data_IF_696917150304
#
_entry.id   IF_696917150304
#
_cell.length_a   1.000
_cell.length_b   1.000
_cell.length_c   1.000
_cell.angle_alpha   90.00
_cell.angle_beta   90.00
_cell.angle_gamma   90.00
#
_symmetry.space_group_name_H-M   'P 1'
#
loop_
_entity.id
_entity.type
_entity.pdbx_description
1 polymer ?
#
# COMPACT_ATOMS: atom_id res chain seq x y z
N UNK A 1 72.14 -0.70 -24.70
CA UNK A 1 71.46 -1.27 -23.86
C UNK A 1 70.47 -0.68 -22.69
N UNK A 2 69.52 -1.59 -23.05
CA UNK A 2 68.62 -1.70 -21.95
C UNK A 2 68.11 0.04 -21.18
N UNK A 3 66.89 0.25 -21.91
CA UNK A 3 65.66 0.90 -20.99
C UNK A 3 64.76 0.28 -20.80
N UNK A 4 64.99 -0.04 -18.98
CA UNK A 4 64.07 -0.77 -18.22
C UNK A 4 63.01 -0.43 -18.54
N UNK A 5 61.65 -1.20 -18.80
CA UNK A 5 60.34 -1.02 -18.61
C UNK A 5 60.18 -1.05 -17.28
N UNK A 6 59.47 0.00 -17.33
CA UNK A 6 58.58 0.75 -15.45
C UNK A 6 57.20 -0.04 -15.76
N UNK A 7 57.10 -1.32 -15.86
CA UNK A 7 55.56 -1.49 -15.53
C UNK A 7 54.53 -0.61 -14.96
N UNK A 8 53.28 -0.34 -16.05
CA UNK A 8 51.84 0.95 -15.38
C UNK A 8 51.61 0.37 -14.09
N UNK A 9 51.58 0.33 -12.94
CA UNK A 9 51.09 -0.10 -11.55
C UNK A 9 49.59 -0.16 -11.81
N UNK A 10 49.04 -1.22 -11.38
CA UNK A 10 47.96 -1.79 -11.27
C UNK A 10 46.80 -0.96 -10.53
N UNK A 11 47.12 0.16 -10.07
CA UNK A 11 46.15 1.35 -9.96
C UNK A 11 45.83 2.19 -11.15
N UNK A 12 45.89 1.88 -12.62
CA UNK A 12 45.81 2.54 -13.56
C UNK A 12 44.37 2.23 -14.06
N UNK A 13 44.50 1.02 -13.71
CA UNK A 13 43.13 -0.05 -14.49
C UNK A 13 41.89 -0.13 -13.61
N UNK A 14 42.23 0.30 -12.58
CA UNK A 14 40.57 0.26 -11.44
C UNK A 14 39.62 1.50 -12.02
N UNK A 15 40.07 2.81 -12.47
CA UNK A 15 39.31 3.86 -12.84
C UNK A 15 39.12 3.73 -14.68
N UNK A 16 39.05 2.52 -15.37
CA UNK A 16 38.66 2.19 -16.22
C UNK A 16 37.72 1.38 -16.77
N UNK A 17 37.55 0.74 -15.59
CA UNK A 17 36.03 -0.54 -15.19
C UNK A 17 34.84 0.77 -15.02
N UNK A 18 34.64 1.74 -14.88
CA UNK A 18 33.37 2.58 -14.35
C UNK A 18 32.42 1.59 -15.52
N UNK A 19 31.55 0.96 -15.02
CA UNK A 19 30.77 0.15 -16.10
C UNK A 19 29.47 1.26 -15.76
N UNK A 20 29.18 1.91 -17.30
CA UNK A 20 28.64 2.85 -16.71
C UNK A 20 27.14 2.03 -17.10
N UNK A 21 27.01 1.33 -15.43
CA UNK A 21 25.50 0.29 -15.19
C UNK A 21 24.56 1.33 -16.01
N UNK A 22 24.17 1.30 -17.70
CA UNK A 22 22.85 1.58 -17.91
C UNK A 22 21.87 1.16 -17.53
N UNK A 23 21.11 1.86 -17.07
CA UNK A 23 19.83 1.75 -16.49
C UNK A 23 19.01 0.90 -17.15
N UNK A 24 18.49 -0.50 -16.81
CA UNK A 24 17.87 -1.36 -17.37
C UNK A 24 16.45 -1.24 -17.99
N UNK A 25 15.77 -0.34 -18.10
CA UNK A 25 14.54 0.18 -17.95
C UNK A 25 14.97 1.71 -19.03
N UNK A 26 13.92 1.74 -19.60
CA UNK A 26 13.60 3.09 -20.34
C UNK A 26 12.52 3.96 -19.28
N UNK A 27 13.69 5.68 -19.96
CA UNK A 27 12.97 6.73 -19.22
C UNK A 27 12.29 7.37 -20.20
N UNK A 28 11.43 8.00 -19.33
CA UNK A 28 10.45 9.14 -20.05
C UNK A 28 10.43 10.19 -19.31
N UNK A 29 10.56 11.42 -20.33
CA UNK A 29 10.10 12.72 -19.23
C UNK A 29 8.35 12.77 -18.77
N UNK A 30 8.61 12.89 -17.31
CA UNK A 30 7.25 12.72 -16.79
C UNK A 30 6.88 13.89 -16.00
N UNK A 31 5.66 14.23 -16.10
CA UNK A 31 5.16 15.54 -14.82
C UNK A 31 4.10 14.67 -13.64
N UNK A 32 4.86 15.54 -12.46
CA UNK A 32 3.46 15.63 -11.68
C UNK A 32 2.92 17.00 -11.79
N UNK A 33 1.19 16.77 -11.56
CA UNK A 33 0.59 18.16 -11.82
C UNK A 33 -0.17 18.05 -10.48
N UNK A 34 -0.35 18.95 -9.37
CA UNK A 34 -1.11 18.49 -8.44
C UNK A 34 -2.41 19.45 -8.30
N UNK A 35 -3.84 19.48 -7.99
CA UNK A 35 -5.09 20.54 -8.12
C UNK A 35 -4.36 21.45 -7.61
N UNK A 36 -3.35 21.99 -7.20
CA UNK A 36 -3.08 23.25 -6.26
C UNK A 36 -2.09 24.30 -7.19
N UNK A 37 -2.21 23.62 -8.61
CA UNK A 37 -0.91 24.28 -9.07
C UNK A 37 0.24 24.40 -9.63
N UNK A 38 0.56 22.97 -8.49
CA UNK A 38 2.30 22.60 -8.43
C UNK A 38 2.45 21.94 -9.55
N UNK A 39 3.80 21.92 -9.72
CA UNK A 39 4.08 21.22 -11.10
C UNK A 39 5.50 20.84 -10.74
N UNK A 40 5.62 19.01 -11.11
CA UNK A 40 7.04 18.48 -10.99
C UNK A 40 7.40 17.76 -12.19
N UNK A 41 8.77 18.27 -12.68
CA UNK A 41 9.29 17.33 -13.67
C UNK A 41 9.99 16.17 -13.18
N UNK A 42 9.78 15.07 -13.95
CA UNK A 42 9.98 13.61 -13.21
C UNK A 42 11.39 13.01 -14.81
N UNK A 43 11.35 12.03 -14.54
CA UNK A 43 11.95 10.70 -15.13
C UNK A 43 10.60 9.64 -14.86
N UNK A 44 10.22 8.98 -16.19
CA UNK A 44 9.17 7.79 -15.31
C UNK A 44 10.52 6.20 -15.81
N UNK A 45 9.58 5.73 -14.68
CA UNK A 45 10.90 4.60 -15.22
C UNK A 45 9.61 2.85 -14.87
N UNK A 46 8.14 3.64 -15.17
CA UNK A 46 7.14 2.35 -15.05
C UNK A 46 6.55 2.42 -16.70
N UNK A 47 5.24 1.94 -16.69
CA UNK A 47 4.24 2.33 -17.95
C UNK A 47 4.30 3.48 -18.03
N UNK A 48 4.04 4.33 -19.53
CA UNK A 48 3.71 5.27 -20.17
C UNK A 48 2.19 5.46 -20.07
N UNK A 49 1.83 6.62 -19.85
CA UNK A 49 0.33 6.87 -19.53
C UNK A 49 -0.22 8.20 -19.05
N UNK A 50 -1.60 8.61 -18.41
CA UNK A 50 -1.99 9.81 -18.03
C UNK A 50 -2.40 9.03 -16.69
N UNK A 51 -2.41 8.86 -15.60
CA UNK A 51 -3.26 8.61 -14.57
C UNK A 51 -4.04 9.80 -13.82
N UNK A 52 -4.57 9.89 -12.70
CA UNK A 52 -4.91 10.94 -11.75
C UNK A 52 -5.37 9.84 -10.68
N UNK A 53 -4.98 10.52 -9.55
CA UNK A 53 -5.08 9.86 -7.95
C UNK A 53 -4.84 10.95 -7.28
N UNK A 54 -5.37 10.15 -5.41
CA UNK A 54 -4.94 11.16 -4.48
C UNK A 54 -3.64 10.69 -4.50
N UNK A 55 -2.85 11.87 -4.11
CA UNK A 55 -1.30 12.19 -3.51
C UNK A 55 -1.24 11.70 -1.82
N UNK A 56 -0.53 10.85 -1.25
CA UNK A 56 -0.35 10.21 -0.17
C UNK A 56 1.39 10.44 0.26
N UNK A 57 1.69 10.32 1.27
CA UNK A 57 3.78 9.89 1.24
C UNK A 57 3.59 8.86 2.87
N UNK A 58 3.99 8.25 2.85
CA UNK A 58 4.34 6.68 3.38
C UNK A 58 6.05 7.24 3.88
N UNK A 59 6.00 7.02 5.32
CA UNK A 59 7.58 7.34 6.12
C UNK A 59 8.10 6.27 6.40
N UNK A 60 7.49 4.78 5.63
CA UNK A 60 8.46 3.81 6.39
C UNK A 60 9.73 3.57 5.39
N UNK A 61 10.86 2.59 6.06
CA UNK A 61 12.02 2.89 5.60
C UNK A 61 12.42 1.68 4.65
N UNK A 62 11.65 0.67 5.16
CA UNK A 62 11.59 -0.64 4.34
C UNK A 62 10.24 -1.14 4.33
N UNK A 63 10.15 -2.49 3.28
CA UNK A 63 8.68 -2.88 2.96
C UNK A 63 8.00 -2.02 1.80
N UNK A 64 8.67 -1.44 0.35
CA UNK A 64 8.39 -1.04 -0.54
C UNK A 64 7.72 -1.45 -1.04
N UNK A 65 7.44 -2.83 -1.43
CA UNK A 65 6.45 -3.89 -2.45
C UNK A 65 5.56 -4.22 -1.22
N UNK A 66 5.55 -4.37 -0.17
CA UNK A 66 4.01 -5.17 0.90
C UNK A 66 3.25 -3.55 0.46
N UNK A 67 4.39 -2.57 0.24
CA UNK A 67 3.36 -0.90 0.51
C UNK A 67 2.48 -0.92 -1.08
N UNK A 68 3.40 -1.12 -2.12
CA UNK A 68 3.15 -1.38 -3.46
C UNK A 68 1.70 -2.51 -3.36
N UNK A 69 1.74 -3.73 -2.90
CA UNK A 69 0.84 -4.47 -3.12
C UNK A 69 -0.47 -4.31 -1.93
N UNK A 70 -0.39 -3.49 -1.46
CA UNK A 70 -1.85 -3.12 -0.12
C UNK A 70 -3.05 -2.45 -0.71
N UNK A 71 -4.04 -3.30 -1.02
CA UNK A 71 -5.10 -2.79 -1.48
C UNK A 71 -5.59 -1.61 -1.30
N UNK A 72 -5.01 -1.25 0.04
CA UNK A 72 -5.97 0.36 0.74
C UNK A 72 -5.13 1.44 -0.08
N UNK A 73 -4.21 1.04 -0.88
CA UNK A 73 -4.01 2.91 -2.13
C UNK A 73 -4.64 2.62 -3.35
N UNK A 74 -5.38 1.58 -3.08
CA UNK A 74 -6.32 1.73 -4.19
C UNK A 74 -6.74 3.53 -5.00
N UNK A 75 -6.46 3.97 -5.77
CA UNK A 75 -6.99 5.50 -6.60
C UNK A 75 -5.72 6.18 -5.79
N UNK A 76 -4.70 5.83 -5.10
CA UNK A 76 -3.66 6.85 -4.67
C UNK A 76 -2.13 6.17 -4.83
N UNK A 77 -1.71 7.60 -5.06
CA UNK A 77 -0.46 8.21 -5.71
C UNK A 77 0.28 7.85 -4.94
N UNK A 78 1.05 6.85 -3.89
CA UNK A 78 2.26 6.33 -2.95
C UNK A 78 3.49 7.65 -3.31
N UNK A 79 4.04 8.50 -2.43
CA UNK A 79 4.66 9.21 -2.54
C UNK A 79 5.93 8.26 -0.97
N UNK A 80 7.23 7.88 -1.39
CA UNK A 80 8.16 6.99 -0.34
C UNK A 80 8.90 8.35 -0.13
N UNK A 81 8.84 8.81 1.30
CA UNK A 81 9.71 9.29 1.51
C UNK A 81 11.39 9.11 2.34
N UNK A 82 11.59 7.76 2.31
CA UNK A 82 12.97 6.84 2.05
C UNK A 82 13.52 7.37 0.57
N UNK A 83 14.65 7.74 0.38
CA UNK A 83 15.63 8.33 -1.06
C UNK A 83 15.77 7.35 -1.89
N UNK A 84 15.77 6.04 -1.30
CA UNK A 84 16.37 4.72 -2.26
C UNK A 84 15.41 3.73 -2.07
N UNK A 85 14.54 3.46 -3.27
CA UNK A 85 13.63 2.54 -3.22
C UNK A 85 13.93 1.72 -4.62
N UNK A 86 14.10 0.12 -4.13
CA UNK A 86 14.32 -0.74 -5.29
C UNK A 86 15.60 -1.46 -4.42
N UNK A 87 15.83 -1.43 -3.45
CA UNK A 87 17.58 -1.42 -3.27
C UNK A 87 17.41 -2.95 -2.82
N UNK A 88 15.91 -3.67 -2.93
CA UNK A 88 16.14 -5.14 -2.40
C UNK A 88 15.66 -5.92 -2.98
N UNK A 89 15.27 -5.29 -4.29
CA UNK A 89 14.36 -5.56 -5.57
C UNK A 89 13.06 -6.04 -4.91
N UNK A 90 12.52 -7.42 -5.42
CA UNK A 90 10.87 -7.94 -5.41
C UNK A 90 10.90 -9.59 -5.23
N UNK A 91 10.13 -10.39 -4.98
CA UNK A 91 9.65 -11.32 -4.24
C UNK A 91 8.41 -11.64 -4.40
N UNK A 92 7.82 -13.06 -4.77
CA UNK A 92 6.37 -13.64 -4.52
C UNK A 92 5.88 -12.85 -2.88
N UNK A 93 6.91 -13.31 -1.87
CA UNK A 93 6.59 -13.87 -0.64
C UNK A 93 6.43 -12.16 0.25
N UNK A 94 6.60 -11.01 0.02
CA UNK A 94 6.23 -10.15 -0.16
C UNK A 94 4.80 -9.31 -0.63
N UNK A 95 4.46 -10.23 -1.77
CA UNK A 95 2.78 -9.47 -1.67
C UNK A 95 2.17 -10.08 -0.96
N UNK A 96 1.24 -8.57 -0.65
CA UNK A 96 0.46 -8.82 0.19
C UNK A 96 -0.95 -8.79 -0.11
N UNK A 97 -1.75 -9.00 -1.36
CA UNK A 97 -2.34 -9.15 -2.69
C UNK A 97 -2.35 -9.81 -3.61
N UNK A 98 -3.54 -10.24 -4.20
CA UNK A 98 -3.36 -10.73 -5.54
C UNK A 98 -3.47 -10.07 -7.07
N UNK A 99 -2.59 -9.11 -6.83
CA UNK A 99 -2.17 -7.73 -7.81
C UNK A 99 -1.87 -6.48 -6.78
N UNK A 100 -1.39 -5.61 -7.52
CA UNK A 100 -0.80 -4.31 -7.17
C UNK A 100 -2.29 -3.03 -7.61
N UNK A 101 -2.57 -2.49 -6.38
CA UNK A 101 -3.68 -1.89 -6.94
C UNK A 101 -3.81 -0.44 -6.69
N UNK A 102 -2.31 -0.34 -6.36
CA UNK A 102 -1.67 1.22 -6.29
C UNK A 102 -1.92 2.08 -7.43
N UNK A 103 -2.64 3.50 -7.46
CA UNK A 103 -2.48 3.94 -9.18
C UNK A 103 -0.93 4.13 -9.23
N UNK A 104 0.07 4.87 -9.05
CA UNK A 104 1.39 5.59 -8.99
C UNK A 104 2.51 5.47 -7.75
N UNK A 105 3.57 5.04 -8.05
CA UNK A 105 4.86 5.05 -6.78
C UNK A 105 5.53 6.51 -7.27
N UNK A 106 5.59 7.54 -6.47
CA UNK A 106 6.35 8.27 -6.73
C UNK A 106 7.75 8.06 -5.49
N UNK A 107 9.05 7.74 -6.21
CA UNK A 107 9.90 7.98 -5.49
C UNK A 107 11.56 9.19 -5.49
N UNK A 108 12.09 9.30 -4.75
CA UNK A 108 13.32 10.21 -5.00
C UNK A 108 14.49 9.33 -5.86
N UNK A 109 15.16 8.10 -5.65
CA UNK A 109 15.44 8.03 -6.64
C UNK A 109 15.43 5.95 -6.49
N UNK A 110 15.12 5.56 -7.95
CA UNK A 110 15.25 4.24 -7.90
C UNK A 110 16.76 3.25 -7.95
N UNK A 111 16.99 2.48 -6.95
CA UNK A 111 17.89 1.62 -6.93
C UNK A 111 18.57 0.85 -8.07
N UNK A 112 19.71 1.61 -8.62
CA UNK A 112 20.25 0.53 -9.88
C UNK A 112 20.24 -0.67 -10.20
N UNK A 113 21.46 -0.97 -8.55
CA UNK A 113 21.00 -2.75 -7.89
C UNK A 113 20.65 -3.11 -6.84
N UNK A 114 20.05 -4.32 -7.57
CA UNK A 114 18.70 -5.70 -5.81
C UNK A 114 20.25 -6.08 -5.35
N UNK A 115 20.64 -5.70 -4.10
CA UNK A 115 21.79 -6.76 -3.39
C UNK A 115 21.35 -8.20 -3.30
N UNK A 116 20.27 -8.49 -3.76
CA UNK A 116 19.53 -10.04 -3.89
C UNK A 116 19.32 -10.55 -4.85
N UNK A 117 20.01 -10.67 -5.31
CA UNK A 117 20.27 -11.29 -7.25
C UNK A 117 19.43 -12.34 -7.45
N UNK A 118 19.36 -13.64 -6.46
CA UNK A 118 18.69 -14.70 -6.47
C UNK A 118 17.27 -14.82 -6.03
N UNK A 119 16.65 -14.31 -5.76
CA UNK A 119 15.12 -13.95 -5.76
C UNK A 119 14.88 -13.37 -6.78
N UNK A 120 15.46 -11.76 -6.95
CA UNK A 120 14.58 -10.51 -7.46
C UNK A 120 14.24 -10.71 -8.83
N UNK A 121 13.04 -10.32 -9.79
CA UNK A 121 12.98 -10.41 -10.92
C UNK A 121 13.63 -8.78 -10.85
N UNK A 122 14.17 -8.48 -11.93
CA UNK A 122 14.80 -7.41 -12.81
C UNK A 122 13.67 -6.09 -12.20
N UNK A 123 14.31 -5.14 -11.57
CA UNK A 123 13.27 -4.29 -10.75
C UNK A 123 12.80 -3.33 -12.14
N UNK A 124 12.36 -3.57 -13.03
CA UNK A 124 11.93 -2.67 -14.03
C UNK A 124 10.67 -3.04 -14.70
N UNK A 125 10.51 -4.25 -14.08
CA UNK A 125 8.81 -4.39 -14.85
C UNK A 125 7.34 -5.16 -13.68
N UNK A 126 7.07 -4.87 -12.71
CA UNK A 126 6.30 -5.42 -11.67
C UNK A 126 5.36 -4.37 -11.27
N UNK A 127 4.51 -3.79 -12.09
CA UNK A 127 3.27 -3.99 -12.07
C UNK A 127 3.00 -1.92 -10.85
N UNK A 128 3.32 -1.31 -10.98
CA UNK A 128 1.97 -0.21 -10.95
C UNK A 128 2.38 0.32 -12.30
N UNK A 129 1.16 1.04 -12.63
CA UNK A 129 0.31 1.48 -13.81
C UNK A 129 1.21 2.56 -14.30
N UNK A 130 1.67 3.71 -13.37
CA UNK A 130 2.81 4.51 -13.25
C UNK A 130 3.81 5.29 -12.26
N UNK A 131 4.57 5.37 -12.42
CA UNK A 131 5.65 5.68 -11.79
C UNK A 131 6.54 6.63 -11.86
N UNK A 132 7.44 7.35 -10.80
CA UNK A 132 7.97 8.71 -10.99
C UNK A 132 9.12 8.58 -10.08
N UNK A 133 10.19 8.44 -10.78
CA UNK A 133 12.09 8.70 -10.63
C UNK A 133 12.39 10.26 -10.64
N UNK A 134 13.26 10.65 -9.52
CA UNK A 134 14.16 12.24 -9.62
C UNK A 134 13.33 13.12 -9.36
N UNK A 135 11.80 12.76 -8.32
CA UNK A 135 11.21 14.07 -7.73
C UNK A 135 11.93 14.54 -6.32
N UNK A 136 11.96 16.08 -5.99
CA UNK A 136 12.16 16.23 -4.62
C UNK A 136 11.06 15.51 -3.64
N UNK A 137 10.77 14.45 -3.33
CA UNK A 137 10.40 13.90 -2.82
C UNK A 137 9.61 14.35 -0.86
N UNK A 138 10.88 15.41 -0.52
CA UNK A 138 11.02 15.70 0.77
C UNK A 138 10.08 17.33 0.58
N UNK A 139 10.15 18.00 -0.86
CA UNK A 139 9.07 19.11 -1.00
C UNK A 139 8.18 18.91 -1.18
N UNK A 140 7.23 17.89 -1.67
CA UNK A 140 6.40 17.20 -1.55
C UNK A 140 5.79 17.03 -0.70
N UNK A 141 6.92 15.90 0.11
CA UNK A 141 5.51 16.17 1.95
C UNK A 141 5.80 16.80 2.17
N UNK A 142 6.29 17.97 2.81
CA UNK A 142 6.19 19.29 3.38
C UNK A 142 4.58 19.86 3.04
N UNK A 143 4.68 20.19 1.74
CA UNK A 143 3.49 20.27 1.13
C UNK A 143 2.01 20.05 1.43
N UNK A 144 2.38 18.24 1.10
CA UNK A 144 1.19 17.40 1.97
C UNK A 144 0.96 17.70 3.61
N UNK A 145 1.62 17.51 3.95
CA UNK A 145 1.84 18.04 5.56
C UNK A 145 0.87 19.33 5.66
N UNK A 146 1.54 20.21 4.86
CA UNK A 146 0.60 21.72 5.42
C UNK A 146 -0.43 22.55 4.68
N UNK A 147 -0.86 21.31 3.52
CA UNK A 147 -2.11 21.51 2.91
C UNK A 147 -3.27 20.73 2.65
N UNK A 148 -2.68 19.05 3.17
CA UNK A 148 -3.24 18.24 3.25
C UNK A 148 -3.18 17.19 1.89
N UNK A 149 -3.47 15.96 1.99
CA UNK A 149 -3.47 15.46 0.79
C UNK A 149 -4.53 15.90 -0.38
N UNK A 150 -3.77 16.08 -1.28
CA UNK A 150 -3.76 16.38 -2.74
C UNK A 150 -4.04 15.66 -3.81
N UNK A 151 -5.26 16.21 -4.86
CA UNK A 151 -5.33 15.40 -5.98
C UNK A 151 -4.20 15.67 -6.95
N UNK A 152 -3.30 14.66 -7.65
CA UNK A 152 -2.68 14.38 -8.68
C UNK A 152 -2.83 14.05 -9.43
N UNK A 153 -2.27 14.62 -10.93
CA UNK A 153 -1.77 13.76 -12.20
C UNK A 153 -1.08 13.69 -12.39
N UNK A 154 -0.37 12.55 -12.53
CA UNK A 154 0.72 11.85 -13.47
C UNK A 154 0.43 11.72 -15.13
N UNK A 155 1.78 12.04 -15.53
CA UNK A 155 1.32 12.09 -17.27
C UNK A 155 3.17 11.77 -18.14
N UNK A 156 3.47 10.97 -18.70
CA UNK A 156 4.02 10.78 -19.81
C UNK A 156 4.24 11.79 -20.75
N UNK A 157 2.94 11.85 -21.30
CA UNK A 157 2.54 12.38 -22.72
C UNK A 157 2.83 13.75 -22.63
N UNK A 158 3.58 14.17 -24.02
CA UNK A 158 3.91 15.72 -24.33
C UNK A 158 3.12 16.27 -24.70
N UNK A 159 1.46 15.45 -25.69
CA UNK A 159 0.78 15.57 -26.54
C UNK A 159 -0.05 16.94 -25.16
N UNK A 160 -0.28 16.40 -24.22
CA UNK A 160 -1.26 17.18 -22.64
C UNK A 160 -0.34 18.18 -22.15
N UNK A 161 -1.18 19.25 -22.09
CA UNK A 161 -0.33 21.34 -21.47
C UNK A 161 -0.17 20.62 -20.45
N UNK A 162 0.36 21.54 -19.34
CA UNK A 162 0.34 21.51 -17.90
C UNK A 162 -1.15 22.28 -17.81
N UNK A 163 -1.89 22.94 -17.97
CA UNK A 163 -3.05 23.49 -17.75
C UNK A 163 -4.36 22.10 -18.47
N UNK A 164 -4.28 21.30 -18.82
CA UNK A 164 -4.82 20.06 -19.36
C UNK A 164 -4.63 18.84 -18.12
N UNK A 165 -3.77 18.69 -17.57
CA UNK A 165 -3.38 18.15 -16.51
C UNK A 165 -3.94 18.59 -15.13
N UNK A 166 -4.17 20.06 -15.14
CA UNK A 166 -4.40 20.89 -13.60
C UNK A 166 -6.04 20.65 -13.71
N UNK A 167 -6.57 20.96 -14.76
CA UNK A 167 -8.41 20.63 -15.27
C UNK A 167 -8.51 19.51 -14.65
N UNK A 168 -7.79 17.96 -15.41
CA UNK A 168 -8.20 17.03 -14.94
C UNK A 168 -8.16 16.76 -12.86
N UNK A 169 -6.58 17.18 -13.09
CA UNK A 169 -6.65 17.01 -11.22
C UNK A 169 -7.75 17.90 -10.69
N UNK A 170 -8.54 19.15 -10.93
CA UNK A 170 -8.87 19.70 -10.43
C UNK A 170 -10.77 19.09 -10.53
N UNK A 171 -11.10 18.39 -11.71
CA UNK A 171 -12.13 17.70 -11.79
C UNK A 171 -12.54 16.39 -10.74
N UNK A 172 -10.99 15.81 -10.34
CA UNK A 172 -11.10 14.21 -10.06
C UNK A 172 -11.86 14.39 -8.56
N UNK A 173 -11.98 13.60 -8.04
CA UNK A 173 -12.67 13.42 -6.30
C UNK A 173 -12.60 11.90 -6.71
N UNK A 174 -11.85 11.51 -5.25
CA UNK A 174 -11.67 10.43 -4.30
C UNK A 174 -13.13 10.32 -3.24
N UNK A 175 -13.55 11.12 -2.45
CA UNK A 175 -14.51 11.09 -1.63
C UNK A 175 -15.79 10.68 -2.39
N UNK A 176 -16.50 9.88 -1.61
CA UNK A 176 -17.54 9.21 -2.10
C UNK A 176 -17.45 8.26 -3.54
N UNK A 177 -16.49 7.63 -3.56
CA UNK A 177 -15.89 6.77 -4.25
C UNK A 177 -15.87 5.40 -3.67
N UNK A 178 -17.26 4.35 -3.70
CA UNK A 178 -16.85 2.82 -3.63
C UNK A 178 -15.42 2.27 -4.35
N UNK A 179 -15.02 2.11 -3.58
CA UNK A 179 -13.07 1.93 -4.05
C UNK A 179 -13.19 0.16 -3.65
N UNK A 180 -14.18 -0.14 -2.70
CA UNK A 180 -13.71 -1.46 -1.88
C UNK A 180 -14.09 -2.57 -2.78
N UNK A 181 -15.30 -2.36 -3.42
CA UNK A 181 -15.87 -3.15 -4.66
C UNK A 181 -14.95 -3.16 -5.60
N UNK A 182 -14.17 -2.48 -6.09
CA UNK A 182 -12.84 -2.78 -7.03
C UNK A 182 -11.86 -3.57 -6.75
N UNK A 183 -11.67 -4.08 -5.38
CA UNK A 183 -10.45 -4.97 -5.00
C UNK A 183 -11.13 -5.94 -3.98
N UNK A 184 -12.01 -5.63 -3.56
CA UNK A 184 -12.92 -7.17 -3.35
C UNK A 184 -12.54 -8.61 -4.17
N UNK A 185 -12.65 -9.49 -3.51
CA UNK A 185 -12.87 -11.00 -3.91
C UNK A 185 -14.00 -11.14 -4.84
N UNK A 186 -13.95 -12.04 -5.97
CA UNK A 186 -15.15 -12.39 -7.20
C UNK A 186 -16.28 -13.13 -6.66
N UNK A 187 -15.51 -14.16 -5.67
CA UNK A 187 -16.23 -15.60 -5.33
C UNK A 187 -15.72 -15.54 -3.74
N UNK A 188 -16.30 -15.88 -2.80
CA UNK A 188 -15.69 -16.69 -1.95
C UNK A 188 -14.58 -18.10 -1.99
N UNK A 189 -13.88 -17.95 -0.93
CA UNK A 189 -12.59 -19.10 -1.12
C UNK A 189 -12.36 -19.40 0.18
N UNK A 190 -11.48 -20.46 0.82
CA UNK A 190 -10.58 -20.49 1.27
C UNK A 190 -9.09 -19.91 1.83
N UNK A 191 -8.77 -19.74 2.70
CA UNK A 191 -7.53 -19.56 2.94
C UNK A 191 -6.62 -20.46 4.08
N UNK A 192 -5.52 -21.13 3.28
CA UNK A 192 -5.32 -22.15 4.50
C UNK A 192 -3.41 -21.59 4.84
N UNK A 193 -3.23 -20.49 4.09
CA UNK A 193 -1.75 -20.45 4.20
C UNK A 193 -1.30 -19.99 5.43
N UNK A 194 -0.11 -19.91 6.24
CA UNK A 194 0.04 -19.72 7.51
C UNK A 194 1.66 -18.87 7.22
N UNK A 195 1.69 -18.41 8.06
CA UNK A 195 2.47 -16.99 8.36
C UNK A 195 4.34 -18.05 8.52
N UNK A 196 4.83 -18.25 7.40
CA UNK A 196 6.57 -19.00 7.38
C UNK A 196 7.14 -18.91 8.76
N UNK A 197 7.91 -20.34 8.57
CA UNK A 197 8.26 -20.34 10.16
C UNK A 197 9.42 -19.51 10.86
N UNK A 198 9.95 -18.73 9.68
CA UNK A 198 11.48 -17.75 10.07
C UNK A 198 10.81 -16.80 10.50
N UNK A 199 9.34 -16.38 10.31
CA UNK A 199 8.67 -14.67 10.33
C UNK A 199 7.65 -15.26 11.59
N UNK A 200 7.72 -16.39 12.56
CA UNK A 200 6.03 -16.77 13.60
C UNK A 200 7.08 -16.49 14.06
N UNK A 201 6.39 -15.60 15.14
CA UNK A 201 7.08 -14.67 16.45
C UNK A 201 6.63 -15.62 17.98
N UNK A 202 5.39 -16.47 17.29
CA UNK A 202 4.96 -17.42 18.39
C UNK A 202 5.00 -18.79 18.28
N UNK A 203 6.17 -19.13 17.96
CA UNK A 203 5.99 -20.85 17.54
C UNK A 203 5.77 -22.14 18.66
N UNK A 204 5.57 -21.60 19.59
CA UNK A 204 4.98 -22.87 20.99
C UNK A 204 4.00 -22.36 21.24
N UNK A 205 2.57 -21.68 20.63
CA UNK A 205 1.49 -22.27 21.00
C UNK A 205 0.53 -22.83 20.17
N UNK A 206 -0.20 -24.03 21.56
CA UNK A 206 -0.80 -24.77 20.79
C UNK A 206 -2.25 -23.51 21.16
N UNK A 207 -2.70 -23.15 19.69
CA UNK A 207 -4.14 -22.79 19.95
C UNK A 207 -5.23 -24.14 19.65
N UNK A 208 -6.35 -23.72 20.34
CA UNK A 208 -7.31 -24.47 20.60
C UNK A 208 -8.06 -24.80 19.08
N UNK A 209 -8.74 -25.84 19.49
CA UNK A 209 -9.11 -26.23 17.84
C UNK A 209 -10.27 -25.12 17.13
N UNK A 210 -9.34 -25.45 15.36
CA UNK A 210 -10.06 -25.26 14.31
C UNK A 210 -11.42 -24.30 14.23
N UNK A 211 -11.13 -22.79 14.92
CA UNK A 211 -12.22 -21.91 14.93
C UNK A 211 -12.59 -21.63 13.13
N UNK A 212 -14.17 -21.53 12.85
CA UNK A 212 -13.96 -20.92 11.74
C UNK A 212 -14.44 -19.32 11.50
N UNK A 213 -13.35 -18.85 10.86
CA UNK A 213 -13.57 -17.57 11.09
C UNK A 213 -13.97 -17.09 9.31
N UNK A 214 -14.87 -16.17 9.56
CA UNK A 214 -15.21 -15.55 7.85
C UNK A 214 -14.86 -13.98 7.76
N UNK A 215 -13.92 -13.93 6.93
CA UNK A 215 -13.20 -12.87 6.69
C UNK A 215 -14.09 -11.76 5.06
N UNK A 216 -14.34 -10.84 5.60
CA UNK A 216 -14.83 -9.93 4.40
C UNK A 216 -14.13 -9.29 3.89
N UNK A 217 -13.57 -9.61 2.68
CA UNK A 217 -12.83 -8.97 2.25
C UNK A 217 -13.14 -7.36 1.34
N UNK A 218 -12.58 -6.12 2.18
CA UNK A 218 -12.66 -4.86 1.96
C UNK A 218 -11.83 -4.36 0.80
N UNK A 219 -10.79 -5.51 0.52
CA UNK A 219 -9.04 -5.24 -0.18
C UNK A 219 -8.18 -6.04 1.34
N UNK A 220 -8.25 -7.07 1.97
CA UNK A 220 -7.61 -7.39 2.29
C UNK A 220 -6.81 -8.38 2.25
N UNK A 221 -5.42 -8.21 2.72
CA UNK A 221 -4.05 -8.14 3.13
C UNK A 221 -3.59 -9.53 3.30
N UNK A 222 -2.88 -10.02 2.42
CA UNK A 222 -2.63 -11.94 3.03
C UNK A 222 -2.31 -11.88 3.94
N UNK A 223 -1.31 -11.16 4.76
CA UNK A 223 -0.91 -11.19 6.13
C UNK A 223 -1.83 -11.65 7.22
N UNK A 224 -3.39 -10.51 7.37
CA UNK A 224 -4.23 -10.65 8.24
C UNK A 224 -4.32 -12.26 8.24
N UNK A 225 -4.50 -12.86 6.91
CA UNK A 225 -4.88 -14.37 6.89
C UNK A 225 -3.94 -15.04 7.10
N UNK A 226 -2.68 -15.00 7.18
CA UNK A 226 -1.22 -15.81 7.36
C UNK A 226 -1.30 -15.97 8.70
N UNK A 227 -1.80 -14.72 9.79
CA UNK A 227 -1.64 -14.60 11.11
C UNK A 227 -2.84 -15.06 11.40
N UNK A 228 -4.05 -14.94 11.38
CA UNK A 228 -5.26 -15.96 11.61
C UNK A 228 -4.86 -17.50 11.17
N UNK A 229 -4.39 -18.16 9.98
CA UNK A 229 -4.05 -19.40 9.93
C UNK A 229 -2.97 -19.56 10.82
N UNK A 230 -2.21 -18.79 11.19
CA UNK A 230 -1.07 -19.60 12.65
C UNK A 230 -1.99 -19.40 13.78
N UNK A 231 -2.63 -18.92 13.57
CA UNK A 231 -3.85 -18.89 14.84
C UNK A 231 -4.56 -20.18 14.84
N UNK A 232 -4.41 -21.00 14.28
CA UNK A 232 -5.07 -22.13 13.74
C UNK A 232 -7.06 -21.92 13.50
N UNK A 233 -6.77 -21.10 12.90
CA UNK A 233 -8.28 -20.81 12.27
C UNK A 233 -8.76 -20.98 10.40
N UNK A 234 -10.05 -21.63 10.85
CA UNK A 234 -10.10 -22.18 9.12
C UNK A 234 -10.87 -21.03 8.96
N UNK A 235 -10.63 -20.16 7.69
CA UNK A 235 -10.87 -19.33 7.24
C UNK A 235 -11.52 -19.43 5.90
N UNK A 236 -13.02 -18.89 5.74
CA UNK A 236 -13.77 -18.38 4.92
C UNK A 236 -13.62 -16.94 4.26
N UNK A 237 -13.12 -16.90 3.04
CA UNK A 237 -13.09 -15.23 2.91
C UNK A 237 -14.32 -15.03 1.97
N UNK A 238 -15.10 -14.28 2.17
CA UNK A 238 -16.57 -13.58 1.47
C UNK A 238 -15.73 -12.06 0.87
N UNK A 239 -16.79 -11.79 -0.41
CA UNK A 239 -17.11 -10.68 -1.12
C UNK A 239 -17.47 -9.91 -0.04
N UNK A 240 -16.55 -8.50 -0.59
CA UNK A 240 -17.34 -6.85 -0.10
C UNK A 240 -18.75 -7.22 0.35
N UNK A 241 -19.35 -7.66 -0.66
CA UNK A 241 -21.02 -7.65 -0.81
C UNK A 241 -21.71 -8.75 -0.47
N UNK A 242 -20.95 -9.52 0.07
CA UNK A 242 -21.88 -10.99 0.53
C UNK A 242 -22.47 -10.77 2.03
N UNK A 243 -23.95 -11.18 1.59
CA UNK A 243 -25.27 -11.31 2.45
C UNK A 243 -24.80 -11.37 3.54
N UNK A 244 -25.08 -10.83 4.86
CA UNK A 244 -24.84 -10.96 6.51
C UNK A 244 -25.67 -12.59 7.12
N UNK A 245 -26.56 -12.49 6.12
CA UNK A 245 -27.58 -13.83 6.14
C UNK A 245 -26.80 -14.92 6.17
N UNK A 246 -26.12 -14.74 4.69
CA UNK A 246 -25.06 -16.00 4.19
C UNK A 246 -24.00 -16.53 4.98
N UNK A 247 -23.16 -15.30 5.50
CA UNK A 247 -22.19 -15.16 6.52
C UNK A 247 -22.32 -15.93 7.49
N UNK A 248 -24.30 -15.47 8.65
CA UNK A 248 -24.64 -16.56 9.94
C UNK A 248 -24.91 -17.52 9.36
N UNK A 249 -25.53 -18.34 8.75
CA UNK A 249 -26.07 -19.65 8.31
C UNK A 249 -24.25 -20.38 8.18
N UNK A 250 -23.42 -19.97 7.77
CA UNK A 250 -22.19 -21.07 7.94
C UNK A 250 -21.91 -20.87 9.67
N UNK A 251 -22.23 -20.41 10.38
CA UNK A 251 -22.22 -20.66 11.85
C UNK A 251 -21.02 -20.21 12.35
N UNK A 252 -20.19 -19.18 11.70
CA UNK A 252 -18.79 -18.83 12.41
C UNK A 252 -18.43 -18.49 13.60
N UNK A 253 -17.28 -18.94 14.04
CA UNK A 253 -17.10 -18.61 15.39
C UNK A 253 -16.55 -17.31 15.75
N UNK A 254 -16.49 -16.46 14.51
CA UNK A 254 -16.18 -15.28 14.45
C UNK A 254 -15.93 -14.55 12.77
N UNK A 255 -15.66 -13.20 13.03
CA UNK A 255 -16.10 -12.23 11.96
C UNK A 255 -14.99 -11.32 11.73
N UNK A 256 -14.80 -11.34 10.70
CA UNK A 256 -13.72 -10.52 10.50
C UNK A 256 -14.05 -9.49 9.43
N UNK A 257 -13.59 -8.44 9.79
CA UNK A 257 -14.04 -7.20 8.70
C UNK A 257 -12.48 -6.62 8.29
N UNK A 258 -12.10 -6.70 6.97
CA UNK A 258 -10.70 -6.48 6.68
C UNK A 258 -10.23 -4.67 6.74
N UNK A 259 -9.51 -4.37 6.67
CA UNK A 259 -8.68 -3.23 5.75
C UNK A 259 -9.39 -3.15 4.18
N UNK A 260 -9.25 -1.97 3.73
CA UNK A 260 -9.94 -1.35 2.57
C UNK A 260 -9.23 0.33 2.12
N UNK A 261 -9.36 0.49 0.67
CA UNK A 261 -9.43 1.60 0.51
C UNK A 261 -10.82 2.65 0.40
N UNK A 262 -10.10 3.81 0.87
CA UNK A 262 -11.60 4.97 0.58
C UNK A 262 -12.03 5.31 1.69
N UNK A 263 -13.33 5.59 1.66
CA UNK A 263 -13.94 6.05 2.83
C UNK A 263 -15.40 5.52 3.32
N UNK A 264 -15.17 5.19 4.66
CA UNK A 264 -16.53 4.27 4.71
C UNK A 264 -17.93 4.93 4.99
N UNK A 265 -17.53 6.46 4.70
CA UNK A 265 -19.24 6.74 4.31
C UNK A 265 -19.61 6.60 2.96
N UNK A 266 -18.99 6.10 1.83
CA UNK A 266 -18.96 5.87 0.62
C UNK A 266 -19.80 4.34 0.29
N UNK A 267 -19.82 3.46 1.48
CA UNK A 267 -19.78 2.19 1.76
C UNK A 267 -21.07 1.88 2.34
N UNK A 268 -22.48 2.28 2.28
CA UNK A 268 -23.08 2.15 3.38
C UNK A 268 -24.04 0.85 3.69
N UNK A 269 -23.61 -0.05 2.46
CA UNK A 269 -24.05 -1.15 2.54
C UNK A 269 -22.84 -2.46 3.19
N UNK A 270 -21.76 -1.88 3.39
CA UNK A 270 -20.41 -2.82 4.28
C UNK A 270 -21.13 -2.66 5.69
N UNK A 271 -21.16 -1.37 6.17
CA UNK A 271 -22.10 -0.69 7.09
C UNK A 271 -23.41 -1.58 7.90
N UNK A 272 -24.29 -1.75 6.69
CA UNK A 272 -25.60 -2.11 7.09
C UNK A 272 -25.04 -3.93 7.87
N UNK A 273 -24.23 -4.36 6.72
CA UNK A 273 -23.90 -6.05 7.08
C UNK A 273 -23.33 -6.17 8.00
N UNK A 274 -22.43 -4.85 8.78
CA UNK A 274 -21.86 -4.91 9.99
C UNK A 274 -22.88 -5.00 11.66
N UNK A 275 -23.90 -4.42 10.92
CA UNK A 275 -24.96 -3.81 11.90
C UNK A 275 -25.59 -5.37 12.06
N UNK A 276 -26.26 -5.63 10.63
CA UNK A 276 -26.62 -7.44 11.34
C UNK A 276 -25.79 -8.58 12.20
N UNK A 277 -24.73 -8.69 11.50
CA UNK A 277 -23.46 -9.64 11.55
C UNK A 277 -23.47 -9.00 13.54
N UNK A 278 -23.21 -7.66 14.33
CA UNK A 278 -23.08 -7.23 15.41
C UNK A 278 -24.05 -7.89 16.26
N UNK A 279 -23.43 -8.66 17.37
CA UNK A 279 -24.37 -9.07 18.47
C UNK A 279 -24.74 -10.55 18.19
N UNK A 280 -24.59 -10.89 17.19
CA UNK A 280 -24.72 -12.70 16.93
C UNK A 280 -23.50 -13.47 16.85
N UNK A 281 -22.45 -12.95 16.85
CA UNK A 281 -21.22 -13.32 16.55
C UNK A 281 -19.86 -12.47 16.97
N UNK A 282 -18.92 -13.04 17.53
CA UNK A 282 -17.51 -12.08 17.91
C UNK A 282 -17.39 -11.75 16.67
N UNK A 283 -17.29 -10.03 16.71
CA UNK A 283 -16.46 -9.58 15.58
C UNK A 283 -15.28 -8.70 15.90
N UNK A 284 -14.10 -8.68 14.77
CA UNK A 284 -12.89 -7.90 14.71
C UNK A 284 -12.65 -7.43 13.83
N UNK A 285 -12.62 -5.52 13.28
CA UNK A 285 -12.43 -4.75 12.46
C UNK A 285 -10.80 -4.60 12.35
N UNK A 286 -10.20 -4.48 11.31
CA UNK A 286 -8.83 -3.55 11.02
C UNK A 286 -9.12 -2.70 9.98
N UNK A 287 -8.63 -1.63 10.44
CA UNK A 287 -8.34 -0.17 9.55
C UNK A 287 -9.88 0.10 9.14
N UNK A 288 -10.17 -0.08 7.65
CA UNK A 288 -11.90 0.10 7.44
C UNK A 288 -12.90 -0.73 8.46
N UNK A 289 -12.33 -1.55 8.45
CA UNK A 289 -13.41 -2.76 9.55
C UNK A 289 -13.16 -2.02 10.57
N UNK A 290 -12.57 -1.44 11.29
CA UNK A 290 -12.74 -0.46 12.46
C UNK A 290 -13.42 0.39 12.27
N UNK A 291 -13.54 1.43 11.38
CA UNK A 291 -14.26 2.42 11.17
C UNK A 291 -15.55 2.04 10.69
N UNK A 292 -16.48 1.18 10.37
CA UNK A 292 -17.33 0.17 9.92
C UNK A 292 -18.19 -0.28 11.23
N UNK A 293 -17.25 -0.59 12.02
CA UNK A 293 -17.51 -1.19 13.20
C UNK A 293 -18.10 0.17 13.94
N UNK A 294 -17.68 1.29 13.83
CA UNK A 294 -17.39 2.42 14.84
C UNK A 294 -19.07 3.11 14.07
N UNK A 295 -19.23 3.48 12.99
CA UNK A 295 -20.25 3.94 11.96
C UNK A 295 -21.85 2.98 12.57
N UNK A 296 -21.58 1.12 12.28
CA UNK A 296 -22.52 0.67 12.46
C UNK A 296 -22.94 0.90 14.50
N UNK A 297 -22.08 1.49 15.18
CA UNK A 297 -22.54 1.77 17.11
C UNK A 297 -22.27 2.50 16.95
N UNK A 298 -22.76 3.79 15.57
CA UNK A 298 -23.53 4.71 15.88
C UNK A 298 -22.41 6.12 15.90
N UNK A 299 -20.75 5.68 16.03
CA UNK A 299 -20.10 6.67 15.69
C UNK A 299 -19.95 7.69 14.23
N UNK A 300 -18.86 8.44 14.38
CA UNK A 300 -18.68 9.13 12.86
C UNK A 300 -17.40 8.84 12.78
N UNK A 301 -17.46 9.13 11.70
CA UNK A 301 -15.59 9.11 10.64
C UNK A 301 -15.27 10.74 9.67
N UNK A 302 -14.24 11.25 9.44
CA UNK A 302 -13.82 11.95 8.92
C UNK A 302 -12.39 11.49 8.25
N UNK A 303 -12.45 12.58 7.26
CA UNK A 303 -11.17 12.82 6.53
C UNK A 303 -10.35 13.41 7.22
N UNK A 304 -8.97 12.90 7.29
CA UNK A 304 -7.67 13.17 8.30
C UNK A 304 -7.32 14.21 6.85
N UNK A 305 -6.52 15.60 7.33
CA UNK A 305 -5.60 16.29 6.56
C UNK A 305 -4.79 15.54 5.31
N UNK A 306 -3.62 14.56 6.00
CA UNK A 306 -3.33 13.61 4.99
C UNK A 306 -2.99 12.44 5.48
N UNK A 307 -3.83 11.94 6.11
CA UNK A 307 -3.92 10.39 6.63
C UNK A 307 -2.82 10.24 7.67
N UNK A 308 -2.71 8.46 8.02
CA UNK A 308 -1.26 8.35 8.63
C UNK A 308 -1.06 7.13 8.07
N UNK A 309 0.24 7.13 7.55
CA UNK A 309 0.89 6.06 6.39
C UNK A 309 2.58 5.91 6.67
N UNK A 310 2.69 5.06 7.42
CA UNK A 310 4.05 4.69 7.75
C UNK A 310 4.28 3.47 8.81
N UNK A 311 5.12 2.90 9.15
CA UNK A 311 5.77 2.06 10.57
C UNK A 311 6.05 2.29 11.54
N UNK A 312 5.84 3.47 11.96
CA UNK A 312 6.57 4.36 13.31
C UNK A 312 5.72 4.63 13.98
N UNK A 313 4.18 4.97 13.94
CA UNK A 313 3.05 5.53 14.91
C UNK A 313 2.97 5.05 15.73
N UNK A 314 3.42 5.54 17.19
CA UNK A 314 2.93 4.98 18.21
C UNK A 314 1.68 5.27 18.71
N UNK A 315 0.94 4.09 19.32
CA UNK A 315 -0.18 4.28 19.82
C UNK A 315 -0.68 3.13 21.45
N UNK A 316 -1.20 4.11 22.05
CA UNK A 316 -1.37 3.67 23.35
C UNK A 316 -2.62 3.07 23.34
N UNK A 317 -2.44 2.04 24.25
CA UNK A 317 -3.57 1.49 25.01
C UNK A 317 -3.86 2.22 26.56
N UNK A 318 -5.31 3.14 26.29
CA UNK A 318 -5.60 3.61 27.95
C UNK A 318 -5.91 3.40 28.86
N UNK A 319 -6.41 1.44 28.65
CA UNK A 319 -6.40 0.81 30.10
C UNK A 319 -4.78 0.80 30.99
N UNK A 320 -4.18 0.55 29.92
CA UNK A 320 -2.86 0.18 30.41
C UNK A 320 -1.75 1.13 30.07
N UNK A 321 -1.67 2.50 29.92
CA UNK A 321 -0.86 3.07 29.44
C UNK A 321 0.45 2.93 28.80
N UNK A 322 0.07 1.00 28.10
CA UNK A 322 1.56 0.99 27.33
C UNK A 322 1.22 1.43 25.83
N UNK A 323 2.68 1.70 25.16
CA UNK A 323 2.79 2.35 24.18
C UNK A 323 3.08 1.04 23.19
N UNK A 324 2.80 0.92 22.18
CA UNK A 324 3.15 0.15 20.84
C UNK A 324 3.25 0.80 19.80
N UNK A 325 4.49 0.61 18.80
CA UNK A 325 4.64 0.79 17.65
C UNK A 325 4.08 0.37 16.45
N UNK A 326 3.16 0.78 15.55
CA UNK A 326 2.29 0.08 14.53
C UNK A 326 2.63 0.60 13.33
N UNK A 327 2.24 -0.25 12.32
CA UNK A 327 2.30 0.13 11.55
C UNK A 327 0.57 0.85 11.18
N UNK A 328 0.28 1.94 10.19
CA UNK A 328 -0.75 2.99 9.67
C UNK A 328 -0.54 3.34 8.22
N UNK A 329 -1.92 2.77 7.89
CA UNK A 329 -2.51 2.81 6.27
C UNK A 329 -3.65 3.34 6.14
N UNK A 330 -3.83 4.66 6.71
CA UNK A 330 -5.61 5.09 6.56
C UNK A 330 -5.86 7.00 6.23
N UNK A 331 -6.39 7.16 5.70
CA UNK A 331 -7.02 8.54 5.22
C UNK A 331 -8.41 8.92 6.58
N UNK A 332 -8.69 8.21 7.09
CA UNK A 332 -9.74 8.63 7.62
C UNK A 332 -9.88 8.11 9.33
N UNK A 333 -10.27 9.01 10.13
CA UNK A 333 -10.23 9.07 11.30
C UNK A 333 -11.75 8.54 12.23
N UNK A 334 -11.60 8.10 12.61
CA UNK A 334 -13.10 7.81 13.89
C UNK A 334 -13.07 8.00 15.09
N UNK A 335 -14.35 8.83 14.98
CA UNK A 335 -14.52 9.77 16.38
C UNK A 335 -15.69 9.02 17.34
N UNK A 336 -15.38 8.37 18.52
CA UNK A 336 -15.89 8.09 19.68
C UNK A 336 -17.09 8.97 20.39
N UNK A 337 -18.08 8.91 19.77
CA UNK A 337 -19.22 9.99 20.44
C UNK A 337 -19.18 10.07 21.96
#
# INVERSE_FOLDING_TARGET
>A
MEEQSVHPSAYGLILSLAWYAQRPWKTSDARLVLEDGSIWRAKSFGVSGTQVGEVVFNTSLTGYQEILTDPSYAGQFVLMTNPHIGNTGVNTDDEESRCCFLASLIIRNLSIWCTFTSICFNTSNWRCSETLDDVNTRAITRRLRQDGSLIGVLSTEESKTDEDLLEIARRWKIVGVDLISGVSCDAPYEWTNKTDLEWEFQKNQSFGENLHVVAYDFGIKHNILRCLASYGCKITVVPSNWPASETLKMKPDGVLFSNGPGDPSAVPHAVETVKVIIGNVPVFGICMGHQLIGQALGGKTFKMKFGHHGGNHPVCDLRSGRVDISAQVRMSGAIST
#
